data_IF_455659970288
#
_entry.id   IF_455659970288
#
_cell.length_a   1.000
_cell.length_b   1.000
_cell.length_c   1.000
_cell.angle_alpha   90.00
_cell.angle_beta   90.00
_cell.angle_gamma   90.00
#
_symmetry.space_group_name_H-M   'P 1'
#
loop_
_entity.id
_entity.type
_entity.pdbx_description
1 polymer ?
#
# COMPACT_ATOMS: atom_id res chain seq x y z
N UNK A 1 -1.44 11.22 5.52
CA UNK A 1 -0.14 11.53 6.31
C UNK A 1 -0.14 11.25 7.62
N UNK A 2 1.02 10.93 8.25
CA UNK A 2 0.96 10.56 9.56
C UNK A 2 0.98 12.00 10.71
N UNK A 3 0.41 11.99 11.92
CA UNK A 3 0.17 12.79 12.84
C UNK A 3 0.64 14.44 12.01
N UNK A 4 1.18 15.26 12.69
CA UNK A 4 1.78 16.83 12.41
C UNK A 4 2.74 16.68 11.13
N UNK A 5 3.12 15.78 10.76
CA UNK A 5 4.13 15.67 9.65
C UNK A 5 4.38 16.54 8.54
N UNK A 6 2.87 16.79 8.02
CA UNK A 6 2.28 17.49 7.13
C UNK A 6 2.40 19.39 7.48
N UNK A 7 2.79 19.31 8.61
CA UNK A 7 2.04 20.82 9.34
C UNK A 7 3.92 21.41 8.88
N UNK A 8 4.85 20.05 9.75
CA UNK A 8 5.85 20.75 9.86
C UNK A 8 6.77 20.67 8.26
N UNK A 9 6.49 19.66 7.65
CA UNK A 9 6.97 20.24 5.76
C UNK A 9 6.14 21.37 5.26
N UNK A 10 5.07 22.21 6.03
CA UNK A 10 4.64 23.09 5.47
C UNK A 10 5.73 24.79 5.84
N UNK A 11 6.28 24.35 6.64
CA UNK A 11 7.03 25.56 7.36
C UNK A 11 8.57 25.22 7.40
N UNK A 12 8.99 23.88 6.79
CA UNK A 12 10.47 23.83 6.90
C UNK A 12 11.31 24.28 5.65
N UNK A 13 12.88 24.79 5.80
CA UNK A 13 13.26 25.47 4.69
C UNK A 13 13.83 24.61 4.00
N UNK A 14 14.61 23.15 4.17
CA UNK A 14 14.44 22.07 4.03
C UNK A 14 13.88 20.56 4.10
N UNK A 15 13.52 20.11 3.09
CA UNK A 15 12.91 18.97 3.18
C UNK A 15 13.46 17.95 2.81
N UNK A 16 14.12 16.47 2.88
CA UNK A 16 14.38 14.90 2.05
C UNK A 16 13.69 14.12 2.90
N UNK A 17 13.45 13.85 1.38
CA UNK A 17 12.64 12.15 1.58
C UNK A 17 13.55 11.17 1.33
N UNK A 18 13.61 10.37 2.04
CA UNK A 18 15.07 9.15 2.36
C UNK A 18 13.83 8.08 1.65
N UNK A 19 14.80 6.93 0.86
CA UNK A 19 14.13 5.99 0.44
C UNK A 19 14.83 4.78 0.67
N UNK A 20 13.88 3.63 0.77
CA UNK A 20 14.36 2.40 0.85
C UNK A 20 14.46 1.84 -0.36
N UNK A 21 14.90 0.18 -0.42
CA UNK A 21 15.17 -0.67 -1.52
C UNK A 21 13.63 -1.53 -1.40
N UNK A 22 13.04 -1.52 -2.31
CA UNK A 22 11.69 -2.82 -2.42
C UNK A 22 12.04 -4.14 -2.59
N UNK A 23 11.95 -4.80 -2.00
CA UNK A 23 11.92 -6.16 -2.05
C UNK A 23 11.38 -7.04 -2.74
N UNK A 24 9.81 -6.63 -3.30
CA UNK A 24 9.52 -7.42 -4.05
C UNK A 24 9.99 -7.04 -5.65
N UNK A 25 10.75 -5.66 -6.27
CA UNK A 25 10.75 -5.37 -7.49
C UNK A 25 12.47 -4.84 -7.53
N UNK A 26 13.06 -4.67 -6.56
CA UNK A 26 14.42 -3.59 -6.44
C UNK A 26 14.43 -2.29 -6.75
N UNK A 27 13.16 -1.79 -7.09
CA UNK A 27 13.51 -0.23 -7.52
C UNK A 27 12.83 0.79 -5.98
N UNK A 28 13.45 1.59 -6.34
CA UNK A 28 12.79 2.61 -4.81
C UNK A 28 11.90 2.56 -4.39
N UNK A 29 11.58 2.48 -3.01
CA UNK A 29 10.30 2.14 -2.23
C UNK A 29 9.82 3.61 -1.73
N UNK A 30 8.63 3.60 -1.33
CA UNK A 30 8.06 5.16 -1.42
C UNK A 30 7.01 5.19 -0.03
N UNK A 31 6.76 3.72 0.08
CA UNK A 31 5.32 3.71 1.01
C UNK A 31 5.95 2.07 1.93
N UNK A 32 5.57 2.44 2.97
CA UNK A 32 5.48 1.02 3.95
C UNK A 32 4.59 0.38 4.02
N UNK A 33 3.99 -0.87 3.59
CA UNK A 33 3.05 -1.91 3.38
C UNK A 33 2.98 -2.47 4.97
N UNK A 34 1.82 -2.94 5.32
CA UNK A 34 1.69 -3.29 6.42
C UNK A 34 1.35 -4.95 5.87
N UNK A 35 1.90 -5.70 6.81
CA UNK A 35 1.23 -7.43 6.44
C UNK A 35 0.11 -7.91 7.62
N UNK A 36 0.66 -7.21 8.91
CA UNK A 36 0.09 -7.78 10.02
C UNK A 36 -2.02 -7.44 9.33
N UNK A 37 -2.57 -7.97 9.99
CA UNK A 37 -4.02 -8.07 10.12
C UNK A 37 -4.43 -7.03 10.71
N UNK A 38 -4.29 -6.01 11.60
CA UNK A 38 -4.34 -5.44 12.70
C UNK A 38 -4.74 -3.97 12.04
N UNK A 39 -5.78 -2.74 12.14
CA UNK A 39 -6.05 -1.93 11.44
C UNK A 39 -5.69 -0.63 12.49
N UNK A 40 -5.12 -1.03 13.48
CA UNK A 40 -4.60 0.46 14.41
C UNK A 40 -3.90 0.84 14.07
N UNK A 41 -3.86 2.18 14.24
CA UNK A 41 -3.21 2.95 13.42
C UNK A 41 -1.78 3.33 13.83
N UNK A 42 -1.27 3.40 15.33
CA UNK A 42 -0.02 3.11 15.83
C UNK A 42 0.28 1.45 16.41
N UNK A 43 0.97 1.14 15.45
CA UNK A 43 1.55 -0.40 15.84
C UNK A 43 2.88 -0.45 15.64
N UNK A 44 3.85 -0.96 16.83
CA UNK A 44 5.13 -1.43 17.03
C UNK A 44 5.11 -2.43 15.88
N UNK A 45 6.35 -2.53 15.32
CA UNK A 45 6.71 -3.62 14.59
C UNK A 45 8.05 -3.39 14.04
N UNK A 46 8.69 -4.29 12.98
CA UNK A 46 10.12 -4.22 12.39
C UNK A 46 9.72 -4.76 10.50
N UNK A 47 10.81 -4.96 10.36
CA UNK A 47 10.63 -6.14 9.02
C UNK A 47 9.45 -7.33 8.66
N UNK A 48 9.12 -7.88 10.17
CA UNK A 48 7.69 -9.21 9.80
C UNK A 48 6.87 -8.25 9.81
N UNK A 49 6.46 -7.37 10.10
CA UNK A 49 5.30 -6.31 10.26
C UNK A 49 5.13 -5.65 9.03
N UNK A 50 5.91 -5.01 9.06
CA UNK A 50 6.46 -4.08 7.81
C UNK A 50 7.23 -3.99 6.33
N UNK A 51 6.83 -4.20 5.26
CA UNK A 51 7.84 -4.20 4.20
C UNK A 51 7.79 -2.47 3.52
N UNK A 52 8.92 -2.18 2.81
CA UNK A 52 8.86 -0.97 2.40
C UNK A 52 8.53 -1.48 0.61
N UNK A 53 7.76 -0.71 0.15
CA UNK A 53 7.12 -1.08 -1.09
C UNK A 53 7.27 0.04 -2.20
N UNK A 54 7.69 -0.56 -3.56
CA UNK A 54 7.38 0.38 -4.51
C UNK A 54 6.29 1.31 -4.95
N UNK A 55 5.91 1.98 -5.51
CA UNK A 55 4.36 2.46 -5.71
C UNK A 55 3.72 1.16 -6.40
N UNK A 56 4.23 1.02 -7.71
CA UNK A 56 3.20 0.00 -8.12
C UNK A 56 3.13 -1.23 -7.43
N UNK A 57 3.72 -1.31 -6.57
CA UNK A 57 4.08 -3.03 -5.93
C UNK A 57 2.94 -2.78 -4.67
N UNK A 58 2.97 -1.35 -4.19
CA UNK A 58 2.16 -1.37 -2.85
C UNK A 58 0.70 -1.09 -3.36
N UNK A 59 0.13 -0.44 -4.59
CA UNK A 59 -1.32 -0.60 -5.17
C UNK A 59 -1.66 -2.08 -5.66
N UNK A 60 -0.61 -3.11 -6.03
CA UNK A 60 -0.90 -4.11 -6.52
C UNK A 60 -1.62 -5.42 -5.10
N UNK A 61 -0.19 -4.81 -4.06
CA UNK A 61 -0.50 -5.38 -2.43
C UNK A 61 -2.13 -4.99 -2.06
N UNK A 62 -2.27 -3.71 -2.31
CA UNK A 62 -3.94 -3.11 -1.39
C UNK A 62 -4.68 -3.73 -2.62
N UNK A 63 -4.55 -3.71 -3.75
CA UNK A 63 -5.79 -4.44 -4.43
C UNK A 63 -6.07 -5.90 -4.22
N UNK A 64 -4.96 -6.67 -4.20
CA UNK A 64 -5.03 -8.11 -3.73
C UNK A 64 -6.10 -8.34 -2.33
N UNK A 65 -5.51 -7.43 -1.72
CA UNK A 65 -5.91 -7.49 -0.08
C UNK A 65 -7.48 -7.44 -0.01
N UNK A 66 -7.64 -6.41 -0.65
CA UNK A 66 -9.21 -5.75 -0.84
C UNK A 66 -10.13 -6.75 -2.01
N UNK A 67 -9.37 -7.47 -2.86
CA UNK A 67 -10.39 -8.49 -3.72
C UNK A 67 -10.57 -10.09 -2.67
N UNK A 68 -9.58 -9.97 -1.75
CA UNK A 68 -9.40 -10.93 -1.05
C UNK A 68 -11.06 -11.39 0.20
N UNK A 69 -10.79 -9.63 0.40
CA UNK A 69 -11.88 -9.78 1.24
C UNK A 69 -13.45 -9.10 0.59
N UNK A 70 -13.31 -9.61 -0.48
CA UNK A 70 -14.78 -9.28 -1.39
C UNK A 70 -15.16 -10.63 -1.20
N UNK A 71 -16.53 -10.75 -0.64
CA UNK A 71 -17.48 -12.19 -0.41
C UNK A 71 -18.46 -11.93 -1.80
N UNK A 72 -18.31 -12.95 -2.39
CA UNK A 72 -18.68 -13.34 -3.58
C UNK A 72 -19.68 -14.02 -3.10
N UNK A 73 -21.68 -13.54 -3.32
CA UNK A 73 -22.35 -14.27 -2.96
C UNK A 73 -22.71 -15.25 -4.33
N UNK A 74 -22.88 -14.91 -5.48
CA UNK A 74 -23.59 -15.90 -7.08
C UNK A 74 -22.55 -15.63 -7.68
N UNK A 75 -22.37 -16.06 -8.38
CA UNK A 75 -21.70 -15.95 -10.26
C UNK A 75 -22.79 -15.42 -11.03
N UNK A 76 -23.17 -14.35 -11.57
CA UNK A 76 -23.98 -13.87 -12.73
C UNK A 76 -23.17 -14.28 -13.93
N UNK A 77 -23.65 -15.70 -14.70
CA UNK A 77 -23.20 -15.15 -16.14
C UNK A 77 -23.30 -13.99 -16.65
N UNK A 78 -22.53 -13.23 -17.18
CA UNK A 78 -22.07 -11.96 -18.03
C UNK A 78 -22.75 -12.72 -19.54
N UNK A 79 -23.57 -11.96 -20.25
CA UNK A 79 -23.37 -12.61 -22.05
C UNK A 79 -22.39 -11.63 -22.35
N UNK A 80 -21.32 -13.00 -22.92
CA UNK A 80 -20.48 -12.25 -23.81
C UNK A 80 -20.23 -11.55 -24.70
N UNK A 81 -19.75 -10.07 -24.33
CA UNK A 81 -19.90 -9.30 -25.25
C UNK A 81 -19.44 -9.45 -26.68
N UNK A 82 -20.09 -9.77 -27.82
CA UNK A 82 -19.61 -9.02 -29.36
C UNK A 82 -18.45 -8.70 -29.63
N UNK A 83 -17.38 -9.41 -29.84
CA UNK A 83 -16.28 -8.29 -30.05
C UNK A 83 -16.44 -7.53 -31.44
N UNK A 84 -16.82 -6.66 -31.77
CA UNK A 84 -16.70 -5.90 -32.65
C UNK A 84 -15.53 -5.92 -33.96
#
# INVERSE_FOLDING_TARGET
PFGPMPALMATAEYVTKVHAVCPRTGNLAHYSFRKSHNEDLVLLGETEEYEPLSRAAYYKAQLRDKVKKMEVNDPEILPKKKQA
#
